data_IF_343577529742
#
_entry.id   IF_343577529742
#
_cell.length_a   1.000
_cell.length_b   1.000
_cell.length_c   1.000
_cell.angle_alpha   90.00
_cell.angle_beta   90.00
_cell.angle_gamma   90.00
#
_symmetry.space_group_name_H-M   'P 1'
#
loop_
_entity.id
_entity.type
_entity.pdbx_description
1 polymer ?
#
# COMPACT_ATOMS: atom_id res chain seq x y z
N UNK A 1 4.34 -72.49 3.46
CA UNK A 1 4.32 -70.85 4.01
C UNK A 1 4.20 -70.64 5.09
N UNK A 2 5.05 -69.98 5.88
CA UNK A 2 5.51 -69.86 7.02
C UNK A 2 3.68 -68.82 7.36
N UNK A 3 3.18 -69.13 8.70
CA UNK A 3 1.82 -67.85 8.85
C UNK A 3 2.48 -66.67 9.09
N UNK A 4 3.75 -66.24 9.46
CA UNK A 4 3.95 -64.82 9.46
C UNK A 4 4.28 -64.54 8.13
N UNK A 5 4.82 -65.14 7.07
CA UNK A 5 4.62 -64.74 5.72
C UNK A 5 3.37 -64.62 5.02
N UNK A 6 2.12 -65.36 5.40
CA UNK A 6 0.54 -65.72 4.89
C UNK A 6 0.14 -64.07 5.51
N UNK A 7 0.53 -63.47 7.04
CA UNK A 7 -0.15 -62.46 7.19
C UNK A 7 0.87 -60.77 7.04
N UNK A 8 1.72 -61.10 6.85
CA UNK A 8 2.95 -60.02 5.78
C UNK A 8 2.17 -59.82 4.31
N UNK A 9 2.27 -61.27 3.59
CA UNK A 9 1.33 -60.79 2.26
C UNK A 9 0.23 -60.02 2.84
N UNK A 10 -0.89 -60.57 3.28
CA UNK A 10 -2.00 -59.98 3.77
C UNK A 10 -1.78 -58.45 3.73
N UNK A 11 -1.25 -58.08 4.79
CA UNK A 11 -1.11 -57.07 5.19
C UNK A 11 -0.77 -56.17 3.89
N UNK A 12 0.46 -56.61 3.27
CA UNK A 12 0.93 -55.96 2.36
C UNK A 12 0.15 -55.50 1.35
N UNK A 13 -1.18 -56.23 1.04
CA UNK A 13 -2.34 -56.55 -0.33
C UNK A 13 -3.37 -55.24 0.67
N UNK A 14 -3.71 -55.30 1.50
CA UNK A 14 -4.75 -53.96 2.19
C UNK A 14 -3.94 -53.19 1.52
N UNK A 15 -2.79 -52.68 2.02
CA UNK A 15 -2.01 -51.48 2.08
C UNK A 15 -1.50 -51.24 0.43
N UNK A 16 -1.44 -52.19 -0.62
CA UNK A 16 -1.61 -51.85 -1.87
C UNK A 16 -3.25 -51.45 -2.17
N UNK A 17 -3.72 -51.96 -2.02
CA UNK A 17 -5.39 -51.95 -2.13
C UNK A 17 -5.52 -50.42 -1.51
N UNK A 18 -5.56 -49.97 -0.62
CA UNK A 18 -5.09 -48.61 0.12
C UNK A 18 -4.88 -47.47 -0.98
N UNK A 19 -3.60 -48.03 -1.31
CA UNK A 19 -2.63 -47.31 -2.55
C UNK A 19 -3.11 -46.80 -3.27
N UNK A 20 -4.05 -47.66 -4.09
CA UNK A 20 -4.46 -47.90 -5.41
C UNK A 20 -5.50 -46.71 -5.29
N UNK A 21 -6.35 -47.08 -4.56
CA UNK A 21 -7.95 -46.66 -4.03
C UNK A 21 -7.38 -45.09 -4.30
N UNK A 22 -6.45 -44.47 -3.17
CA UNK A 22 -6.45 -43.25 -3.06
C UNK A 22 -5.73 -42.43 -4.45
N UNK A 23 -4.95 -43.38 -5.41
CA UNK A 23 -4.41 -42.84 -6.41
C UNK A 23 -5.61 -42.46 -7.69
N UNK A 24 -7.10 -43.47 -7.72
CA UNK A 24 -7.49 -43.45 -8.49
C UNK A 24 -8.50 -42.56 -8.17
N UNK A 25 -8.85 -42.27 -6.73
CA UNK A 25 -9.72 -41.14 -6.29
C UNK A 25 -8.82 -39.36 -6.91
N UNK A 26 -7.58 -39.40 -6.48
CA UNK A 26 -6.27 -38.61 -6.72
C UNK A 26 -6.80 -38.25 -8.48
N UNK A 27 -6.87 -39.16 -8.91
CA UNK A 27 -6.90 -38.93 -10.92
C UNK A 27 -7.86 -39.22 -11.40
N UNK A 28 -9.18 -39.26 -10.67
CA UNK A 28 -10.95 -38.78 -10.79
C UNK A 28 -10.68 -37.42 -10.56
N UNK A 29 -10.11 -36.98 -9.28
CA UNK A 29 -10.49 -35.65 -8.68
C UNK A 29 -9.31 -34.75 -9.69
N UNK A 30 -8.54 -35.00 -9.90
CA UNK A 30 -7.49 -33.99 -11.02
C UNK A 30 -7.86 -34.28 -12.56
N UNK A 31 -8.87 -35.14 -13.08
CA UNK A 31 -9.37 -34.95 -14.06
C UNK A 31 -10.68 -34.33 -14.07
N UNK A 32 -11.20 -34.04 -13.11
CA UNK A 32 -12.72 -33.28 -12.84
C UNK A 32 -12.37 -31.90 -12.72
N UNK A 33 -11.34 -31.54 -12.08
CA UNK A 33 -11.11 -30.25 -11.92
C UNK A 33 -10.43 -29.33 -12.85
N UNK A 34 -9.75 -30.55 -14.36
CA UNK A 34 -9.14 -30.31 -15.07
C UNK A 34 -10.41 -29.93 -16.51
N UNK A 35 -11.46 -30.65 -16.34
CA UNK A 35 -12.23 -30.36 -16.88
C UNK A 35 -13.26 -29.40 -16.69
N UNK A 36 -13.62 -28.91 -15.39
CA UNK A 36 -13.86 -27.66 -15.09
C UNK A 36 -12.83 -26.34 -15.70
N UNK A 37 -12.10 -26.85 -14.97
CA UNK A 37 -10.66 -25.27 -15.23
C UNK A 37 -10.98 -25.13 -17.21
N UNK A 38 -10.77 -26.03 -18.19
CA UNK A 38 -10.86 -25.78 -19.65
C UNK A 38 -12.23 -24.45 -19.69
N UNK A 39 -13.28 -25.16 -19.57
CA UNK A 39 -14.60 -24.26 -19.48
C UNK A 39 -14.31 -22.46 -19.04
N UNK A 40 -13.52 -22.90 -17.48
CA UNK A 40 -13.51 -21.25 -16.56
C UNK A 40 -12.31 -20.60 -17.42
N UNK A 41 -11.56 -21.26 -18.10
CA UNK A 41 -10.64 -20.85 -18.91
C UNK A 41 -10.70 -19.80 -19.95
N UNK A 42 -12.16 -20.52 -20.61
CA UNK A 42 -12.24 -20.00 -22.00
C UNK A 42 -13.43 -18.26 -21.12
N UNK A 43 -14.40 -18.98 -19.99
CA UNK A 43 -14.83 -17.56 -19.75
C UNK A 43 -13.33 -16.29 -18.92
N UNK A 44 -12.77 -16.94 -18.74
CA UNK A 44 -11.69 -16.17 -18.24
C UNK A 44 -10.83 -15.04 -19.14
N UNK A 45 -10.66 -15.86 -20.55
CA UNK A 45 -10.07 -15.73 -21.36
C UNK A 45 -11.15 -13.81 -22.25
N UNK A 46 -12.10 -14.84 -22.32
CA UNK A 46 -13.26 -13.81 -22.25
C UNK A 46 -13.84 -12.35 -21.84
N UNK A 47 -13.42 -12.81 -20.59
CA UNK A 47 -13.33 -11.81 -19.70
C UNK A 47 -12.27 -10.63 -19.64
N UNK A 48 -10.98 -11.42 -19.97
CA UNK A 48 -9.34 -10.75 -19.65
C UNK A 48 -9.86 -10.05 -21.00
N UNK A 49 -10.22 -10.38 -22.35
CA UNK A 49 -10.22 -9.51 -23.09
C UNK A 49 -11.27 -8.40 -23.41
N UNK A 50 -12.57 -8.22 -22.53
CA UNK A 50 -13.27 -7.41 -22.44
C UNK A 50 -12.91 -6.70 -21.45
N UNK A 51 -12.05 -6.66 -20.66
CA UNK A 51 -11.40 -6.00 -19.62
C UNK A 51 -9.83 -4.71 -20.36
N UNK A 52 -9.53 -6.06 -21.72
CA UNK A 52 -8.24 -5.43 -21.79
C UNK A 52 -9.13 -3.98 -23.27
N UNK A 53 -10.03 -4.66 -23.75
CA UNK A 53 -10.85 -3.69 -24.50
C UNK A 53 -11.22 -2.30 -23.53
N UNK A 54 -12.01 -2.56 -22.36
CA UNK A 54 -12.26 -1.06 -21.58
C UNK A 54 -11.41 -0.44 -21.18
N UNK A 55 -10.02 -1.29 -20.81
CA UNK A 55 -8.93 -0.69 -20.65
C UNK A 55 -8.62 0.37 -21.65
N UNK A 56 -8.11 -0.39 -22.86
CA UNK A 56 -7.64 0.65 -24.23
C UNK A 56 -8.60 1.74 -24.42
N UNK A 57 -9.93 1.30 -23.95
CA UNK A 57 -10.49 2.44 -24.42
C UNK A 57 -10.78 3.44 -23.33
N UNK A 58 -10.66 2.90 -22.10
CA UNK A 58 -9.94 4.56 -21.05
C UNK A 58 -8.73 4.92 -21.31
N UNK A 59 -8.11 4.51 -21.45
CA UNK A 59 -6.34 4.51 -21.89
C UNK A 59 -6.75 5.64 -23.30
N UNK A 60 -7.29 5.31 -24.11
CA UNK A 60 -7.38 6.36 -25.24
C UNK A 60 -7.93 7.53 -25.02
N UNK A 61 -9.23 7.50 -24.37
CA UNK A 61 -10.25 8.64 -23.19
C UNK A 61 -9.12 9.21 -22.31
N UNK A 62 -8.43 9.04 -21.57
CA UNK A 62 -7.41 9.34 -20.84
C UNK A 62 -6.53 9.96 -21.85
N UNK A 63 -5.74 9.58 -22.81
CA UNK A 63 -4.79 10.19 -23.72
C UNK A 63 -5.60 11.33 -24.52
N UNK A 64 -6.62 11.39 -25.04
CA UNK A 64 -7.62 11.90 -25.50
C UNK A 64 -8.07 13.36 -24.79
N UNK A 65 -8.50 13.19 -23.33
CA UNK A 65 -8.38 13.99 -22.44
C UNK A 65 -6.79 15.12 -22.36
N UNK A 66 -5.87 14.22 -21.84
CA UNK A 66 -4.52 14.75 -21.76
C UNK A 66 -4.13 15.38 -22.97
N UNK A 67 -4.19 15.06 -24.20
CA UNK A 67 -4.08 15.97 -25.20
C UNK A 67 -4.82 17.26 -25.08
N UNK A 68 -6.14 17.30 -25.24
CA UNK A 68 -7.18 18.33 -24.72
C UNK A 68 -7.06 19.29 -24.16
N UNK A 69 -6.57 18.97 -22.75
CA UNK A 69 -6.02 19.50 -21.67
C UNK A 69 -4.72 20.31 -21.78
N UNK A 70 -4.02 19.49 -22.85
CA UNK A 70 -2.58 20.18 -22.98
C UNK A 70 -2.51 21.16 -24.19
N UNK A 71 -3.83 21.01 -25.45
CA UNK A 71 -3.82 21.77 -26.29
C UNK A 71 -4.60 23.15 -25.71
N UNK A 72 -5.52 23.28 -24.50
CA UNK A 72 -6.22 24.39 -23.66
C UNK A 72 -5.14 25.53 -22.82
N UNK A 73 -3.76 24.42 -22.18
CA UNK A 73 -3.10 25.28 -21.62
C UNK A 73 -2.15 25.63 -22.66
N UNK A 74 -2.16 25.11 -24.13
CA UNK A 74 -1.57 25.62 -24.93
C UNK A 74 -1.74 27.43 -25.49
N UNK A 75 -3.10 27.47 -25.08
CA UNK A 75 -3.92 28.33 -25.93
C UNK A 75 -3.94 29.61 -24.61
N UNK A 76 -4.02 28.99 -23.46
CA UNK A 76 -4.37 29.85 -22.34
C UNK A 76 -2.98 30.36 -21.72
N UNK A 77 -1.60 29.99 -22.28
CA UNK A 77 -0.82 30.42 -21.37
C UNK A 77 0.06 31.17 -22.58
N UNK A 78 -0.09 31.34 -23.78
CA UNK A 78 0.82 32.19 -24.89
C UNK A 78 0.70 33.56 -25.11
N UNK A 79 -0.57 33.96 -24.11
CA UNK A 79 -0.67 35.42 -23.87
C UNK A 79 0.02 36.16 -22.42
N UNK A 80 1.11 36.41 -22.79
CA UNK A 80 1.76 37.55 -21.69
C UNK A 80 2.37 36.78 -20.77
N UNK A 81 2.79 37.51 -19.55
CA UNK A 81 3.36 37.20 -18.37
C UNK A 81 2.55 35.89 -17.74
N UNK A 82 1.44 35.49 -18.05
CA UNK A 82 0.37 34.51 -18.05
C UNK A 82 1.57 32.96 -18.05
N UNK A 83 1.99 32.95 -18.67
CA UNK A 83 2.84 31.76 -19.42
C UNK A 83 3.91 31.05 -18.77
N UNK A 84 4.83 32.07 -18.22
CA UNK A 84 5.37 31.99 -16.94
C UNK A 84 4.62 31.20 -15.52
N UNK A 85 3.52 31.83 -15.18
CA UNK A 85 2.85 31.05 -13.72
C UNK A 85 2.16 30.00 -14.15
N UNK A 86 1.20 29.82 -15.15
CA UNK A 86 1.16 28.47 -15.97
C UNK A 86 2.28 27.75 -15.70
N UNK A 87 3.29 27.56 -16.26
CA UNK A 87 4.20 26.55 -16.03
C UNK A 87 4.67 26.66 -14.76
N UNK A 88 4.96 27.38 -13.99
CA UNK A 88 5.30 27.45 -12.14
C UNK A 88 4.32 26.63 -11.42
N UNK A 89 3.06 26.90 -11.72
CA UNK A 89 1.81 26.10 -10.88
C UNK A 89 1.84 24.74 -11.35
N UNK A 90 2.10 24.25 -12.18
CA UNK A 90 2.34 22.91 -13.36
C UNK A 90 3.39 22.27 -12.52
N UNK A 91 4.16 22.71 -12.49
CA UNK A 91 5.42 22.01 -11.82
C UNK A 91 5.40 22.23 -10.45
N UNK A 92 5.04 23.03 -9.47
CA UNK A 92 4.36 22.86 -8.36
C UNK A 92 3.56 21.93 -8.10
N UNK A 93 2.24 21.26 -8.94
CA UNK A 93 1.65 20.64 -8.99
C UNK A 93 1.83 19.21 -8.96
N UNK A 94 3.23 18.95 -10.17
CA UNK A 94 3.78 17.90 -10.24
C UNK A 94 4.50 17.47 -8.90
N UNK A 95 5.73 18.54 -8.35
CA UNK A 95 6.27 17.98 -7.48
C UNK A 95 5.66 17.70 -6.09
N UNK A 96 4.39 18.60 -5.67
CA UNK A 96 3.27 18.32 -4.58
C UNK A 96 2.87 16.63 -5.24
N UNK A 97 2.71 16.24 -5.86
CA UNK A 97 1.69 15.23 -6.49
C UNK A 97 3.18 14.16 -6.00
N UNK A 98 4.38 14.61 -6.62
CA UNK A 98 5.48 13.35 -6.29
C UNK A 98 5.98 13.43 -5.23
N UNK A 99 6.34 14.39 -3.91
CA UNK A 99 6.04 14.10 -2.53
C UNK A 99 4.92 13.24 -2.07
N UNK A 100 3.68 13.55 -2.11
CA UNK A 100 2.60 12.86 -1.97
C UNK A 100 3.04 11.09 -2.17
N UNK A 101 2.83 11.23 -3.76
CA UNK A 101 3.35 9.18 -3.69
C UNK A 101 4.85 9.39 -3.35
N UNK A 102 5.88 9.64 -2.98
CA UNK A 102 6.95 8.82 -2.54
C UNK A 102 6.82 9.02 -0.90
N UNK A 103 5.51 9.72 -0.06
CA UNK A 103 5.06 9.21 1.48
C UNK A 103 4.55 7.78 1.26
N UNK A 104 3.79 7.81 0.29
CA UNK A 104 3.22 5.92 0.09
C UNK A 104 3.92 4.59 -0.86
N UNK A 105 5.33 5.01 -0.99
CA UNK A 105 6.16 4.46 -1.72
C UNK A 105 7.08 3.81 -0.53
N UNK A 106 8.19 2.68 -0.93
CA UNK A 106 8.78 1.96 -0.29
C UNK A 106 10.33 2.61 -0.02
N UNK A 107 10.72 3.89 -1.03
CA UNK A 107 11.90 4.57 -0.97
C UNK A 107 11.68 5.59 0.20
N UNK A 108 12.89 6.00 0.66
CA UNK A 108 12.60 7.42 1.39
C UNK A 108 11.83 8.30 0.52
N UNK A 109 11.57 9.24 1.59
CA UNK A 109 10.26 10.53 1.36
C UNK A 109 11.40 10.96 0.68
N UNK A 110 11.03 11.35 -0.87
CA UNK A 110 11.65 12.72 -1.69
C UNK A 110 11.28 13.90 -1.12
N UNK A 111 11.91 14.68 -0.10
CA UNK A 111 11.64 15.94 -0.09
C UNK A 111 11.42 17.09 -0.80
N UNK A 112 10.69 17.64 -1.66
CA UNK A 112 10.58 18.85 -2.20
C UNK A 112 10.74 20.27 -2.14
N UNK A 113 10.36 20.52 -0.99
CA UNK A 113 10.17 21.57 -0.24
C UNK A 113 11.18 22.72 -0.46
N UNK A 114 12.52 22.70 -1.02
CA UNK A 114 13.29 23.43 -1.31
C UNK A 114 13.01 23.68 -2.87
N UNK A 115 12.67 23.14 -3.97
CA UNK A 115 12.04 23.26 -4.73
C UNK A 115 11.02 24.10 -5.26
N UNK A 116 9.76 23.68 -4.17
CA UNK A 116 8.61 24.17 -4.25
C UNK A 116 8.67 25.54 -3.14
N UNK A 117 9.45 25.86 -1.96
CA UNK A 117 9.18 27.26 -1.45
C UNK A 117 9.45 28.13 -2.38
N UNK A 118 10.36 28.33 -3.46
CA UNK A 118 10.39 29.51 -4.39
C UNK A 118 9.07 29.82 -5.12
N UNK A 119 8.81 28.91 -5.36
CA UNK A 119 7.50 28.80 -6.62
C UNK A 119 6.04 29.33 -5.68
N UNK A 120 6.18 29.06 -4.48
CA UNK A 120 4.80 29.44 -3.74
C UNK A 120 5.12 30.98 -3.45
N UNK A 121 6.44 31.45 -3.07
CA UNK A 121 6.38 32.90 -2.71
C UNK A 121 6.03 33.87 -4.03
N UNK A 122 6.01 32.82 -5.40
CA UNK A 122 5.02 33.61 -6.71
C UNK A 122 3.49 33.77 -6.69
N UNK A 123 2.88 32.63 -5.81
CA UNK A 123 1.54 32.54 -5.38
C UNK A 123 0.39 33.50 -4.61
N UNK A 124 0.98 34.29 -3.20
CA UNK A 124 0.67 34.92 -2.92
C UNK A 124 -0.29 34.46 -1.74
N UNK A 125 -0.63 33.21 -1.62
CA UNK A 125 -0.95 32.13 -1.11
C UNK A 125 -0.79 31.50 1.01
N UNK A 126 -1.72 32.61 1.65
CA UNK A 126 -0.92 32.35 3.38
C UNK A 126 -1.21 30.75 3.64
N UNK A 127 -2.04 30.21 3.11
CA UNK A 127 -2.32 28.75 3.65
C UNK A 127 -0.98 27.69 2.83
N UNK A 128 -0.78 27.89 1.90
CA UNK A 128 0.11 27.56 1.19
C UNK A 128 1.10 27.82 1.31
N UNK A 129 1.74 28.76 1.62
CA UNK A 129 2.88 28.96 2.67
C UNK A 129 3.13 28.17 4.19
N UNK A 130 1.74 28.62 5.03
CA UNK A 130 1.98 28.16 5.83
C UNK A 130 2.24 26.12 6.43
N UNK A 131 1.59 25.93 4.98
CA UNK A 131 1.83 24.60 4.95
C UNK A 131 2.88 23.67 4.08
N UNK A 132 3.73 24.99 3.79
CA UNK A 132 4.94 24.47 3.86
C UNK A 132 6.06 25.01 4.68
N UNK A 133 5.68 25.73 5.22
CA UNK A 133 6.38 25.89 7.04
C UNK A 133 6.50 25.34 7.78
N UNK A 134 5.11 24.55 8.12
CA UNK A 134 4.66 23.39 8.91
C UNK A 134 5.85 22.04 8.16
N UNK A 135 5.76 21.93 6.93
CA UNK A 135 6.39 20.43 6.15
C UNK A 135 8.21 21.01 6.56
N UNK A 136 8.89 21.92 6.69
CA UNK A 136 10.10 22.46 6.82
C UNK A 136 10.44 22.12 8.36
N UNK A 137 9.43 22.63 9.10
CA UNK A 137 9.88 22.43 10.52
C UNK A 137 9.89 20.21 10.94
N UNK A 138 9.21 19.56 9.80
CA UNK A 138 9.42 17.98 10.48
C UNK A 138 10.93 17.55 10.17
N UNK A 139 11.60 17.30 10.89
CA UNK A 139 12.83 16.76 10.92
C UNK A 139 13.01 15.61 10.38
N UNK A 140 12.46 15.01 10.76
CA UNK A 140 12.41 13.09 9.87
C UNK A 140 10.71 13.03 9.67
N UNK A 141 10.36 12.57 8.37
CA UNK A 141 9.34 12.42 7.66
C UNK A 141 9.19 10.89 7.12
N UNK A 142 8.83 10.18 7.84
CA UNK A 142 8.56 8.21 7.58
C UNK A 142 7.78 7.80 6.12
N UNK A 143 8.05 7.37 5.10
CA UNK A 143 6.82 6.74 4.32
C UNK A 143 5.89 5.89 5.06
N UNK A 144 4.86 5.04 4.34
CA UNK A 144 3.90 4.52 5.07
C UNK A 144 4.45 3.39 5.21
N UNK A 145 5.38 2.52 4.16
CA UNK A 145 6.01 1.41 4.19
C UNK A 145 7.39 1.46 5.99
N UNK A 146 7.79 2.41 5.88
CA UNK A 146 8.73 2.78 6.99
C UNK A 146 8.07 2.41 8.01
N UNK A 147 6.36 3.04 8.25
CA UNK A 147 5.28 2.93 9.00
C UNK A 147 5.47 1.54 9.52
N UNK A 148 4.89 1.11 8.36
CA UNK A 148 5.00 -0.31 8.73
C UNK A 148 5.65 -1.00 9.06
N UNK A 149 6.77 -1.16 9.04
CA UNK A 149 8.10 -1.47 9.20
C UNK A 149 8.19 -1.66 10.51
N UNK A 150 8.25 -0.03 11.10
CA UNK A 150 8.62 0.49 12.24
C UNK A 150 6.93 -0.49 13.49
N UNK A 151 6.60 -0.33 13.21
CA UNK A 151 5.02 -0.66 13.77
C UNK A 151 5.24 -2.51 13.52
N UNK A 152 5.95 -3.22 13.14
CA UNK A 152 5.81 -4.98 13.04
C UNK A 152 6.86 -5.14 14.19
N UNK A 153 8.06 -3.78 13.99
CA UNK A 153 9.36 -4.20 14.89
C UNK A 153 8.87 -3.86 16.40
N UNK A 154 7.69 -2.52 16.82
CA UNK A 154 7.28 -2.71 17.97
C UNK A 154 6.53 -3.97 18.53
N UNK A 155 5.81 -4.79 17.73
CA UNK A 155 4.85 -5.84 17.87
C UNK A 155 6.36 -7.11 18.10
N UNK A 156 6.95 -7.33 17.52
CA UNK A 156 7.67 -8.59 18.35
C UNK A 156 8.72 -7.69 19.04
N UNK A 157 9.14 -6.87 19.23
CA UNK A 157 9.50 -6.52 20.24
C UNK A 157 8.63 -6.55 21.54
N UNK A 158 7.19 -6.28 21.87
CA UNK A 158 6.18 -6.34 22.96
C UNK A 158 6.45 -7.91 23.23
N UNK A 159 6.10 -8.54 22.10
CA UNK A 159 5.98 -10.22 21.98
C UNK A 159 7.28 -10.67 23.05
N UNK A 160 8.68 -10.04 22.13
CA UNK A 160 9.33 -10.87 23.17
C UNK A 160 10.02 -10.50 24.62
N UNK A 161 9.56 -9.50 24.77
CA UNK A 161 8.99 -8.71 26.22
C UNK A 161 8.61 -9.71 26.54
N UNK A 162 7.39 -10.08 26.41
CA UNK A 162 6.09 -10.76 27.06
C UNK A 162 6.72 -12.27 26.84
N UNK A 163 7.39 -12.86 26.41
CA UNK A 163 7.69 -14.24 25.88
C UNK A 163 8.42 -15.17 27.36
N UNK A 164 8.42 -16.36 27.72
CA UNK A 164 9.69 -17.06 28.58
C UNK A 164 11.05 -16.96 27.64
N UNK A 165 11.66 -17.30 28.61
CA UNK A 165 13.04 -17.72 27.76
C UNK A 165 13.23 -18.78 26.68
N UNK A 166 12.15 -19.93 27.23
CA UNK A 166 12.25 -20.65 25.51
C UNK A 166 11.57 -20.06 24.70
N UNK A 167 10.65 -19.04 24.80
CA UNK A 167 9.75 -18.76 23.23
C UNK A 167 11.15 -17.64 22.96
N UNK A 168 11.63 -16.56 23.58
CA UNK A 168 13.06 -15.79 23.42
C UNK A 168 14.05 -16.48 22.10
N UNK A 169 14.33 -18.04 22.89
CA UNK A 169 15.48 -18.89 22.21
C UNK A 169 14.70 -19.10 21.17
N UNK A 170 13.50 -19.28 20.89
CA UNK A 170 13.06 -19.70 19.88
C UNK A 170 12.65 -18.79 18.76
N UNK A 171 12.05 -17.78 19.11
CA UNK A 171 12.23 -16.67 18.40
C UNK A 171 13.29 -15.95 17.79
N UNK A 172 14.52 -16.41 18.51
CA UNK A 172 15.65 -15.64 17.70
C UNK A 172 15.79 -16.77 16.36
N UNK A 173 15.33 -18.15 16.42
CA UNK A 173 15.57 -18.69 15.30
C UNK A 173 14.30 -19.26 14.25
N UNK A 174 13.07 -18.79 14.74
CA UNK A 174 12.17 -18.66 13.80
C UNK A 174 11.27 -17.83 13.69
N UNK A 175 10.70 -16.53 13.10
CA UNK A 175 9.83 -15.67 13.19
C UNK A 175 8.47 -16.41 12.95
N UNK A 176 7.52 -16.57 14.09
CA UNK A 176 6.38 -17.02 13.84
C UNK A 176 5.45 -15.70 13.64
N UNK A 177 4.98 -15.40 12.66
CA UNK A 177 4.12 -14.16 12.62
C UNK A 177 2.53 -14.81 12.63
N UNK A 178 1.61 -14.21 13.90
CA UNK A 178 0.42 -14.26 13.82
C UNK A 178 -0.44 -13.70 13.06
N UNK A 179 -0.90 -14.21 12.11
CA UNK A 179 -1.61 -13.27 10.67
C UNK A 179 -3.34 -12.69 10.94
N UNK A 180 -3.63 -13.34 12.89
CA UNK A 180 -4.64 -12.41 13.33
C UNK A 180 -4.43 -12.04 14.53
N UNK A 181 -3.22 -11.25 14.52
CA UNK A 181 -2.96 -10.41 15.79
C UNK A 181 -3.71 -9.16 15.59
N UNK A 182 -4.32 -8.72 16.76
CA UNK A 182 -5.36 -7.66 16.74
C UNK A 182 -4.47 -6.21 16.66
N UNK A 183 -3.51 -6.03 16.90
CA UNK A 183 -2.42 -5.13 16.72
C UNK A 183 -2.02 -4.58 15.17
N UNK A 184 -1.60 -5.50 14.28
CA UNK A 184 -1.92 -6.23 12.67
C UNK A 184 -3.16 -5.46 12.31
N UNK A 185 -4.05 -5.73 12.94
CA UNK A 185 -5.41 -5.48 12.21
C UNK A 185 -5.82 -4.03 12.78
N UNK A 186 -5.58 -2.81 13.91
CA UNK A 186 -5.36 -1.92 14.00
C UNK A 186 -4.54 -1.20 12.78
N UNK A 187 -3.44 -2.02 13.00
CA UNK A 187 -2.49 -1.08 11.96
C UNK A 187 -3.51 -0.90 10.54
N UNK A 188 -3.77 -2.01 9.95
CA UNK A 188 -4.61 -1.97 8.92
C UNK A 188 -5.88 -0.96 8.45
N UNK A 189 -6.92 -0.55 9.83
CA UNK A 189 -7.18 0.07 9.95
C UNK A 189 -7.16 1.29 9.99
N UNK A 190 -5.43 2.17 10.24
CA UNK A 190 -4.72 3.45 10.72
C UNK A 190 -4.48 3.57 9.14
N UNK A 191 -3.93 2.17 8.12
CA UNK A 191 -3.72 2.45 7.05
C UNK A 191 -5.17 2.82 5.96
N UNK A 192 -6.33 2.40 6.41
CA UNK A 192 -7.67 2.84 5.46
C UNK A 192 -7.33 4.02 6.00
N UNK A 193 -7.28 4.37 7.07
CA UNK A 193 -7.82 6.04 7.37
C UNK A 193 -7.20 7.29 6.71
N UNK A 194 -5.80 6.44 6.73
CA UNK A 194 -4.68 7.47 5.68
C UNK A 194 -4.90 7.39 4.49
N UNK A 195 -5.55 6.21 3.68
CA UNK A 195 -6.26 6.54 2.19
C UNK A 195 -7.27 7.25 1.90
N UNK A 196 -8.50 7.43 3.05
CA UNK A 196 -9.08 8.34 3.23
C UNK A 196 -9.17 9.49 3.69
N UNK A 197 -7.32 9.63 3.85
CA UNK A 197 -7.76 11.24 4.55
C UNK A 197 -8.18 11.80 5.77
N UNK A 198 -8.56 10.89 6.97
CA UNK A 198 -9.51 10.27 7.86
C UNK A 198 -8.72 10.81 9.16
N UNK A 199 -7.86 12.00 8.56
CA UNK A 199 -6.73 12.51 9.77
C UNK A 199 -7.58 12.54 11.74
N UNK A 200 -8.80 12.55 11.60
CA UNK A 200 -9.07 13.35 13.02
C UNK A 200 -9.71 11.30 13.82
N UNK A 201 -9.77 10.48 12.48
CA UNK A 201 -10.12 8.90 13.53
C UNK A 201 -9.17 8.42 13.84
N UNK A 202 -7.63 8.93 13.09
CA UNK A 202 -6.33 7.85 12.83
C UNK A 202 -6.29 8.10 14.34
N UNK A 203 -6.32 9.90 15.37
CA UNK A 203 -6.26 10.04 16.49
C UNK A 203 -7.16 9.11 17.21
N UNK A 204 -8.09 9.12 17.10
CA UNK A 204 -9.07 8.00 18.07
C UNK A 204 -8.23 6.54 18.10
N UNK A 205 -8.14 6.02 16.34
CA UNK A 205 -7.91 4.53 16.75
C UNK A 205 -6.45 3.98 16.74
N UNK A 206 -5.48 5.09 17.18
CA UNK A 206 -4.04 4.80 18.39
C UNK A 206 -4.08 5.50 19.46
N UNK A 207 -5.38 6.14 20.01
CA UNK A 207 -5.70 6.21 21.46
C UNK A 207 -5.41 5.44 22.20
N UNK A 208 -5.83 4.04 21.59
CA UNK A 208 -5.99 2.94 22.40
C UNK A 208 -4.18 1.73 22.66
N UNK A 209 -3.37 2.75 21.83
CA UNK A 209 -2.12 2.52 21.53
C UNK A 209 -1.57 2.32 22.92
N UNK A 210 -2.05 2.12 24.32
CA UNK A 210 -1.34 2.66 25.37
C UNK A 210 0.09 2.06 26.08
N UNK A 211 0.59 0.78 25.18
CA UNK A 211 2.15 0.63 25.12
C UNK A 211 2.84 1.18 25.02
N UNK A 212 3.95 1.67 26.05
CA UNK A 212 5.22 2.70 26.34
C UNK A 212 6.04 2.30 24.73
N UNK A 213 5.93 1.51 24.17
CA UNK A 213 6.82 0.57 23.32
C UNK A 213 6.27 1.19 21.69
N UNK A 214 4.69 1.21 21.72
CA UNK A 214 4.54 2.37 20.40
C UNK A 214 4.69 4.07 20.79
N UNK A 215 5.23 4.79 21.95
CA UNK A 215 5.56 5.92 21.91
C UNK A 215 6.64 6.11 20.54
N UNK A 216 7.45 5.51 20.27
CA UNK A 216 8.20 6.02 19.33
C UNK A 216 7.85 5.58 17.73
N UNK A 217 6.35 4.94 18.05
CA UNK A 217 5.70 4.27 16.27
C UNK A 217 5.23 5.89 16.27
N UNK A 218 4.51 6.29 17.63
CA UNK A 218 3.18 7.25 17.30
C UNK A 218 4.05 8.62 17.12
N UNK A 219 5.04 8.79 17.59
CA UNK A 219 5.62 9.96 17.07
C UNK A 219 6.02 10.07 15.45
N UNK A 220 6.68 8.77 15.28
CA UNK A 220 6.27 8.96 13.46
C UNK A 220 5.62 9.19 12.64
N UNK A 221 4.34 8.29 13.26
CA UNK A 221 3.44 8.40 12.57
C UNK A 221 2.30 10.08 12.98
N UNK A 222 2.74 10.75 13.49
CA UNK A 222 2.60 12.07 13.78
C UNK A 222 3.00 13.20 12.91
N UNK A 223 4.36 12.73 12.45
CA UNK A 223 4.84 13.38 11.54
C UNK A 223 4.42 13.30 10.42
N UNK A 224 4.15 11.41 9.91
CA UNK A 224 3.66 11.62 8.69
C UNK A 224 1.98 12.12 8.43
N UNK A 225 1.23 12.05 9.72
CA UNK A 225 -0.30 13.01 9.32
C UNK A 225 0.14 14.24 8.88
N UNK A 226 0.98 15.09 10.07
CA UNK A 226 1.32 16.07 9.80
C UNK A 226 1.84 16.67 7.91
N UNK A 227 2.52 16.07 7.60
CA UNK A 227 3.10 16.06 6.19
C UNK A 227 2.08 15.61 5.44
N UNK A 228 1.71 14.67 5.58
CA UNK A 228 0.26 13.97 4.35
C UNK A 228 -0.69 14.87 4.67
N UNK A 229 -1.03 16.09 5.62
CA UNK A 229 -2.11 16.91 5.60
C UNK A 229 -1.70 18.33 5.11
N UNK A 230 -0.50 18.45 5.32
CA UNK A 230 -0.29 19.66 4.54
C UNK A 230 -0.10 19.56 2.82
N UNK A 231 0.45 18.47 3.02
CA UNK A 231 1.05 18.24 1.40
C UNK A 231 -0.75 18.10 0.60
N UNK A 232 -1.97 18.04 1.54
CA UNK A 232 -3.28 17.59 0.89
C UNK A 232 -3.72 18.98 0.53
N UNK A 233 -3.51 20.16 1.62
CA UNK A 233 -3.98 21.37 1.94
C UNK A 233 -3.07 21.89 0.89
N UNK A 234 -1.56 21.95 -0.11
CA UNK A 234 -0.93 22.45 -0.75
C UNK A 234 -1.85 21.69 -1.93
N UNK A 235 -2.10 20.78 -2.08
CA UNK A 235 -2.50 20.36 -3.52
C UNK A 235 -4.02 21.08 -3.54
N UNK A 236 -4.54 20.49 -2.61
CA UNK A 236 -6.12 21.25 -2.84
C UNK A 236 -6.27 22.84 -3.37
N UNK A 237 -5.50 23.76 -2.77
CA UNK A 237 -5.30 25.05 -3.17
C UNK A 237 -4.82 25.28 -4.55
N UNK A 238 -3.91 24.16 -4.92
CA UNK A 238 -3.40 24.45 -6.30
C UNK A 238 -4.28 24.24 -7.25
N UNK A 239 -5.41 23.75 -7.00
CA UNK A 239 -6.11 23.13 -7.76
C UNK A 239 -7.33 23.99 -7.99
N UNK A 240 -7.77 25.04 -7.19
CA UNK A 240 -8.18 26.32 -7.00
C UNK A 240 -7.93 27.44 -8.05
N UNK A 241 -6.59 27.39 -8.42
CA UNK A 241 -5.96 28.00 -9.18
C UNK A 241 -6.28 27.33 -10.98
N UNK A 242 -6.63 26.14 -11.36
CA UNK A 242 -6.84 25.28 -12.10
C UNK A 242 -7.73 25.44 -12.95
N UNK A 243 -9.33 25.46 -11.63
CA UNK A 243 -10.48 25.64 -12.05
C UNK A 243 -11.18 26.87 -12.34
#
# INVERSE_FOLDING_TARGET
MNDIQQKYIGWFLIVLLFASYITINNIIFLKMNRQESENNVKVLTENIDELRMLLEVNQSRIEKRIFDFKRSLHTQCEQGDSGSRCKNLAKLLLLVVKMKNSLLQETKFDNHINSIKPLISELDDPEVENAVNELENLKEINTLYELRLSFEKTIAAINYNKSTLLKKIISNWVEVQDKRDPLRAKFAEVEELINDNDWQSIATTVGDLTHPEFKPWLNKLNNFVIASKNISTIYHHLLQYIS
#
